data_IF_733427857432
#
_entry.id   IF_733427857432
#
_cell.length_a   1.000
_cell.length_b   1.000
_cell.length_c   1.000
_cell.angle_alpha   90.00
_cell.angle_beta   90.00
_cell.angle_gamma   90.00
#
_symmetry.space_group_name_H-M   'P 1'
#
loop_
_entity.id
_entity.type
_entity.pdbx_description
1 polymer ?
#
# COMPACT_ATOMS: atom_id res chain seq x y z
N UNK A 1 -0.89 -17.29 -0.34
CA UNK A 1 -1.35 -16.24 -0.25
C UNK A 1 -1.12 -15.06 0.86
N UNK A 2 -0.65 -13.75 -0.09
CA UNK A 2 0.07 -12.94 0.55
C UNK A 2 -0.58 -11.55 0.15
N UNK A 3 -1.40 -11.13 1.40
CA UNK A 3 -2.07 -9.42 1.15
C UNK A 3 -1.63 -8.54 1.27
N UNK A 4 -1.26 -7.31 1.03
CA UNK A 4 -0.58 -5.90 1.81
C UNK A 4 -1.91 -5.10 1.61
N UNK A 5 -1.80 -4.73 3.05
CA UNK A 5 -2.68 -3.56 3.62
C UNK A 5 -2.01 -1.66 3.55
N UNK A 6 -3.00 -1.46 2.60
CA UNK A 6 -2.30 0.24 2.27
C UNK A 6 -2.60 0.81 3.99
N UNK A 7 -2.55 2.85 3.81
CA UNK A 7 -2.71 3.19 4.97
C UNK A 7 -4.19 3.29 5.85
N UNK A 8 -5.49 3.71 4.56
CA UNK A 8 -6.42 3.54 4.51
C UNK A 8 -7.29 2.63 5.16
N UNK A 9 -6.37 1.23 5.48
CA UNK A 9 -6.63 0.05 5.96
C UNK A 9 -6.21 0.22 7.88
N UNK A 10 -5.61 1.05 8.03
CA UNK A 10 -5.05 1.19 8.97
C UNK A 10 -5.73 2.28 9.77
N UNK A 11 -6.20 3.34 9.01
CA UNK A 11 -7.26 4.22 9.53
C UNK A 11 -8.54 3.76 9.86
N UNK A 12 -8.76 3.11 9.10
CA UNK A 12 -10.25 2.14 9.16
C UNK A 12 -10.36 2.06 10.58
N UNK A 13 -9.13 1.09 11.02
CA UNK A 13 -9.38 0.36 12.35
C UNK A 13 -9.27 1.38 13.81
N UNK A 14 -8.16 2.62 12.92
CA UNK A 14 -7.96 3.30 14.58
C UNK A 14 -9.42 4.43 14.55
N UNK A 15 -9.97 4.70 13.67
CA UNK A 15 -11.48 5.33 13.48
C UNK A 15 -12.27 4.41 13.71
N UNK A 16 -12.49 3.40 13.88
CA UNK A 16 -14.12 2.79 13.81
C UNK A 16 -14.65 2.52 12.26
N UNK A 17 -14.26 2.77 11.48
CA UNK A 17 -14.78 2.82 10.31
C UNK A 17 -15.36 1.78 9.60
N UNK A 18 -16.39 1.76 8.61
CA UNK A 18 -17.07 0.53 7.92
C UNK A 18 -16.76 -0.64 7.91
N UNK A 19 -15.06 -0.47 7.26
CA UNK A 19 -14.30 -1.57 7.41
C UNK A 19 -13.01 -2.42 8.51
N UNK A 20 -13.42 -1.36 9.38
CA UNK A 20 -12.79 -1.62 10.47
C UNK A 20 -12.54 -3.20 10.43
N UNK A 21 -13.97 -4.15 11.01
CA UNK A 21 -14.41 -5.41 11.34
C UNK A 21 -13.58 -6.08 10.04
N UNK A 22 -13.71 -6.34 9.26
CA UNK A 22 -13.15 -6.99 7.74
C UNK A 22 -11.46 -7.02 8.12
N UNK A 23 -11.16 -5.50 8.16
CA UNK A 23 -9.56 -5.61 8.68
C UNK A 23 -9.10 -6.03 9.52
N UNK A 24 -9.95 -6.62 10.72
CA UNK A 24 -9.33 -7.17 11.82
C UNK A 24 -9.63 -8.55 11.22
N UNK A 25 -10.45 -9.05 10.60
CA UNK A 25 -11.14 -10.47 10.26
C UNK A 25 -9.70 -10.99 9.28
N UNK A 26 -9.14 -10.44 9.09
CA UNK A 26 -7.98 -10.76 8.05
C UNK A 26 -6.60 -10.85 8.42
N UNK A 27 -6.72 -10.04 9.20
CA UNK A 27 -5.59 -10.11 10.51
C UNK A 27 -5.77 -11.55 11.20
N UNK A 28 -6.88 -11.84 11.88
CA UNK A 28 -7.19 -12.68 12.63
C UNK A 28 -7.09 -14.24 11.72
N UNK A 29 -7.21 -14.28 10.29
CA UNK A 29 -7.00 -15.08 9.49
C UNK A 29 -5.58 -15.38 9.19
N UNK A 30 -4.42 -14.38 9.17
CA UNK A 30 -3.25 -14.16 9.19
C UNK A 30 -2.87 -14.92 10.25
N UNK A 31 -2.99 -14.42 11.66
CA UNK A 31 -2.48 -15.04 12.81
C UNK A 31 -2.57 -16.66 12.78
N UNK A 32 -4.29 -16.88 12.21
CA UNK A 32 -4.52 -18.71 12.24
C UNK A 32 -3.78 -19.02 10.72
N UNK A 33 -2.53 -18.53 10.19
CA UNK A 33 -1.44 -19.10 9.33
C UNK A 33 -2.43 -19.24 8.34
N UNK A 34 -3.46 -19.05 7.94
CA UNK A 34 -4.37 -18.94 6.56
C UNK A 34 -3.52 -18.24 5.26
N UNK A 35 -3.49 -17.38 5.51
CA UNK A 35 -2.36 -16.59 4.84
C UNK A 35 -1.52 -15.51 5.60
N UNK A 36 -0.57 -14.83 4.28
CA UNK A 36 0.47 -13.94 5.10
C UNK A 36 -0.74 -11.97 4.76
N UNK A 37 -0.84 -11.36 5.68
CA UNK A 37 -1.33 -9.55 5.55
C UNK A 37 0.16 -9.30 6.01
N UNK A 38 0.48 -8.05 5.51
CA UNK A 38 1.62 -7.79 5.67
C UNK A 38 1.30 -5.96 5.23
N UNK A 39 1.81 -5.21 6.00
CA UNK A 39 1.54 -3.74 5.98
C UNK A 39 2.72 -2.94 5.14
N UNK A 40 2.38 -2.07 4.31
CA UNK A 40 3.33 -1.07 3.41
C UNK A 40 4.08 -0.53 4.30
N UNK A 41 5.16 -0.22 4.03
CA UNK A 41 6.11 0.84 4.33
C UNK A 41 5.74 2.24 4.24
N UNK A 42 5.54 2.51 3.10
CA UNK A 42 4.87 3.63 2.22
C UNK A 42 3.54 4.25 2.71
N UNK A 43 2.54 3.38 3.63
CA UNK A 43 1.55 3.95 4.40
C UNK A 43 1.92 4.16 5.44
N UNK A 44 3.22 4.64 6.22
CA UNK A 44 3.75 5.07 7.27
C UNK A 44 3.72 6.96 6.80
N UNK A 45 3.99 6.87 5.62
CA UNK A 45 4.20 8.13 5.10
C UNK A 45 3.11 9.38 5.26
N UNK A 46 2.27 9.27 4.80
CA UNK A 46 0.62 9.61 4.92
C UNK A 46 0.69 10.00 6.68
N UNK A 47 0.57 10.99 7.02
CA UNK A 47 0.14 11.72 8.47
C UNK A 47 -1.42 12.33 8.22
N UNK A 48 -2.48 11.82 8.33
CA UNK A 48 -3.74 12.02 8.01
C UNK A 48 -3.95 13.30 9.08
N UNK A 49 -3.40 13.68 9.96
CA UNK A 49 -3.67 14.87 10.60
C UNK A 49 -3.05 15.88 10.37
N UNK A 50 -1.79 15.96 10.29
CA UNK A 50 -0.36 16.96 9.77
C UNK A 50 -0.36 17.13 8.16
N UNK A 51 -0.55 16.21 7.51
CA UNK A 51 0.32 16.00 6.27
C UNK A 51 1.47 15.77 5.93
N UNK A 52 2.16 15.68 7.05
CA UNK A 52 3.88 15.93 7.24
C UNK A 52 3.87 14.41 6.79
N UNK A 53 4.99 14.01 6.64
CA UNK A 53 5.93 13.02 6.71
C UNK A 53 6.31 12.78 8.29
N UNK A 54 5.83 11.78 8.47
CA UNK A 54 6.33 11.46 9.79
C UNK A 54 8.07 11.43 9.83
N UNK A 55 8.48 12.42 10.38
CA UNK A 55 9.85 12.25 9.75
C UNK A 55 10.74 11.32 10.87
N UNK A 56 9.82 10.20 11.85
CA UNK A 56 10.62 9.09 11.81
C UNK A 56 9.66 7.54 11.91
N UNK A 57 9.95 6.31 11.39
CA UNK A 57 9.32 5.02 11.45
C UNK A 57 8.81 5.06 13.19
N UNK A 58 9.31 5.20 14.25
CA UNK A 58 8.79 5.11 15.66
C UNK A 58 7.22 5.85 15.46
N UNK A 59 6.72 6.69 14.21
CA UNK A 59 5.22 7.21 15.00
C UNK A 59 4.64 5.89 14.27
N UNK A 60 4.71 5.26 12.89
CA UNK A 60 4.33 4.48 12.45
C UNK A 60 4.14 2.81 13.23
N UNK A 61 5.39 3.00 13.77
CA UNK A 61 5.83 1.41 15.11
C UNK A 61 4.98 1.89 15.88
N UNK A 62 4.09 2.83 16.21
CA UNK A 62 3.66 3.12 17.84
C UNK A 62 2.13 2.78 17.72
N UNK A 63 1.73 3.44 16.28
CA UNK A 63 0.78 2.98 15.41
C UNK A 63 -0.15 2.07 15.44
N UNK A 64 1.00 0.81 14.61
CA UNK A 64 0.69 -0.63 14.79
C UNK A 64 0.37 -0.93 15.62
N UNK A 65 1.94 -0.92 16.96
CA UNK A 65 1.75 -1.27 18.23
C UNK A 65 0.40 -0.86 19.05
N UNK A 66 -0.11 0.13 19.12
CA UNK A 66 -1.53 0.41 19.78
C UNK A 66 -2.98 -0.48 19.06
N UNK A 67 -2.62 -0.84 17.73
CA UNK A 67 -3.76 -1.37 17.27
C UNK A 67 -3.48 -2.94 17.67
N UNK A 68 -2.21 -3.45 17.92
CA UNK A 68 -1.57 -4.63 18.91
C UNK A 68 -1.36 -5.85 17.10
N UNK A 69 -0.92 -4.85 16.35
CA UNK A 69 -0.10 -5.30 14.81
C UNK A 69 1.07 -5.42 14.56
N UNK A 70 1.71 -6.03 15.88
CA UNK A 70 3.28 -5.99 16.17
C UNK A 70 4.04 -6.84 14.90
N UNK A 71 2.99 -8.07 14.99
CA UNK A 71 3.33 -9.45 14.35
C UNK A 71 3.62 -8.81 12.87
N UNK A 72 2.74 -8.07 12.38
CA UNK A 72 2.53 -8.11 10.84
C UNK A 72 4.03 -7.94 10.24
N UNK A 73 4.85 -8.33 9.02
CA UNK A 73 5.61 -7.64 8.08
C UNK A 73 5.28 -6.70 7.98
N UNK A 74 6.52 -5.86 7.83
CA UNK A 74 6.26 -5.18 7.29
C UNK A 74 6.53 -5.11 5.78
N UNK A 75 6.54 -4.54 4.28
CA UNK A 75 7.05 -4.49 3.16
C UNK A 75 7.69 -3.52 3.10
N UNK A 76 9.05 -3.33 2.80
CA UNK A 76 9.82 -2.21 3.18
C UNK A 76 9.49 -1.45 1.26
N UNK A 77 9.94 -0.14 1.36
CA UNK A 77 9.66 0.68 -0.31
C UNK A 77 11.01 0.96 -0.56
N UNK A 78 11.78 1.51 -1.78
CA UNK A 78 12.38 2.20 -2.23
C UNK A 78 12.88 3.23 -1.56
N UNK A 79 13.84 3.79 -1.01
CA UNK A 79 14.64 4.71 0.23
C UNK A 79 14.79 5.86 -1.09
N UNK A 80 13.52 6.54 -0.71
CA UNK A 80 13.65 7.93 -1.22
C UNK A 80 14.40 9.23 -0.18
N UNK A 81 15.07 10.08 -0.66
CA UNK A 81 15.53 11.41 0.70
C UNK A 81 14.18 12.17 0.80
N UNK A 82 13.91 12.39 2.26
CA UNK A 82 13.07 13.05 2.27
C UNK A 82 11.59 12.86 2.32
N UNK A 83 10.85 11.57 1.44
CA UNK A 83 9.60 11.05 1.42
C UNK A 83 10.28 9.51 2.20
N UNK A 84 11.10 8.86 2.68
CA UNK A 84 11.20 7.39 3.13
C UNK A 84 11.67 7.26 4.39
N UNK A 85 11.62 6.06 5.16
CA UNK A 85 11.93 5.85 6.51
C UNK A 85 12.91 4.77 6.20
N UNK A 86 14.36 5.15 6.39
CA UNK A 86 15.63 4.73 6.39
C UNK A 86 15.47 3.43 6.96
N UNK A 87 14.93 2.89 7.39
CA UNK A 87 14.35 1.56 8.82
C UNK A 87 13.51 0.58 7.90
N UNK A 88 12.96 1.35 6.76
CA UNK A 88 11.88 0.25 6.14
C UNK A 88 12.10 0.80 4.75
N UNK A 89 13.29 0.63 4.58
CA UNK A 89 13.68 0.83 2.93
C UNK A 89 14.59 0.32 2.33
N UNK A 90 14.84 -0.26 1.24
CA UNK A 90 15.98 -1.28 0.28
C UNK A 90 16.34 0.25 -0.87
N UNK A 91 17.80 0.26 -1.31
CA UNK A 91 18.51 0.19 -2.16
C UNK A 91 17.90 -0.21 -3.62
N UNK A 92 17.42 0.90 -4.60
CA UNK A 92 16.92 -0.22 -5.95
C UNK A 92 18.15 0.07 -6.61
N UNK A 93 18.60 -1.36 -7.18
CA UNK A 93 20.07 -1.75 -8.07
C UNK A 93 19.52 -1.44 -9.48
N UNK A 94 18.40 -1.13 -9.99
CA UNK A 94 18.48 -0.41 -11.27
C UNK A 94 17.19 0.83 -11.32
N UNK A 95 17.85 1.64 -11.45
CA UNK A 95 17.15 2.87 -11.71
C UNK A 95 16.68 3.23 -12.50
N UNK A 96 17.15 2.81 -13.53
CA UNK A 96 16.15 3.15 -14.64
C UNK A 96 14.86 2.44 -15.15
N UNK A 97 15.16 1.03 -14.30
CA UNK A 97 13.71 0.53 -14.36
C UNK A 97 12.86 1.11 -13.93
N UNK A 98 13.49 1.39 -12.23
CA UNK A 98 12.10 2.23 -11.33
C UNK A 98 11.81 3.23 -11.43
N UNK A 99 12.31 4.09 -12.14
CA UNK A 99 11.52 4.96 -13.15
C UNK A 99 10.91 5.19 -13.89
N UNK A 100 11.09 3.90 -14.83
CA UNK A 100 9.99 3.46 -16.06
C UNK A 100 8.89 3.01 -15.38
N UNK A 101 8.97 2.10 -14.24
CA UNK A 101 7.91 1.28 -13.28
C UNK A 101 6.99 2.54 -12.49
N UNK A 102 8.03 3.27 -11.84
CA UNK A 102 7.26 4.61 -10.98
C UNK A 102 6.10 5.11 -12.08
N UNK A 103 6.85 5.29 -13.52
CA UNK A 103 6.17 6.32 -14.66
C UNK A 103 4.68 6.10 -14.84
N UNK A 104 5.07 4.70 -15.16
CA UNK A 104 3.86 3.65 -15.23
C UNK A 104 3.03 3.73 -14.81
N UNK A 105 3.02 3.42 -13.45
CA UNK A 105 1.52 2.92 -12.38
C UNK A 105 1.63 4.84 -11.92
N UNK A 106 2.33 5.77 -12.14
CA UNK A 106 1.93 7.01 -11.87
C UNK A 106 1.32 7.33 -13.03
N UNK A 107 0.84 7.05 -14.16
CA UNK A 107 -0.09 7.15 -15.31
C UNK A 107 -1.32 6.57 -15.77
N UNK A 108 -1.38 5.23 -14.93
CA UNK A 108 -2.70 4.60 -14.05
C UNK A 108 -3.03 4.84 -13.14
N UNK A 109 -2.49 5.30 -11.86
CA UNK A 109 -3.13 6.04 -10.78
C UNK A 109 -3.57 7.30 -11.10
N UNK A 110 -2.60 7.92 -11.33
CA UNK A 110 -3.13 9.66 -11.41
C UNK A 110 -2.70 10.34 -12.22
N UNK A 111 -3.11 9.83 -13.92
CA UNK A 111 -2.85 10.64 -15.14
C UNK A 111 -3.51 12.12 -14.94
N UNK A 112 -3.99 12.40 -13.88
CA UNK A 112 -4.46 14.03 -13.91
C UNK A 112 -3.44 14.89 -13.13
N UNK A 113 -2.49 14.09 -12.16
CA UNK A 113 -1.64 14.77 -11.54
C UNK A 113 -0.12 14.76 -11.84
N UNK A 114 0.10 16.31 -11.87
CA UNK A 114 1.34 16.27 -12.55
C UNK A 114 2.79 15.73 -11.62
N UNK A 115 3.59 14.80 -12.61
CA UNK A 115 4.55 13.89 -11.65
C UNK A 115 5.50 14.50 -10.87
N UNK A 116 6.26 15.97 -11.26
CA UNK A 116 7.22 16.91 -10.97
C UNK A 116 6.12 17.96 -9.72
N UNK A 117 7.28 17.37 -8.73
CA UNK A 117 6.82 17.94 -7.39
C UNK A 117 6.55 19.94 -7.34
N UNK A 118 8.01 20.22 -8.23
CA UNK A 118 7.53 21.47 -8.71
C UNK A 118 6.11 21.86 -9.00
N UNK A 119 6.10 21.27 -10.18
CA UNK A 119 4.33 22.15 -11.05
C UNK A 119 3.34 22.27 -10.07
N UNK A 120 3.65 22.04 -8.67
CA UNK A 120 2.19 21.94 -7.27
C UNK A 120 2.97 23.15 -6.81
N UNK A 121 4.18 23.96 -6.55
CA UNK A 121 4.43 24.94 -6.50
C UNK A 121 4.54 26.39 -6.84
N UNK A 122 4.09 27.32 -6.24
CA UNK A 122 4.14 29.12 -6.99
C UNK A 122 5.66 28.73 -7.61
N UNK A 123 5.48 29.56 -8.66
CA UNK A 123 6.10 30.11 -9.62
C UNK A 123 7.46 30.41 -8.90
N UNK A 124 8.54 30.03 -9.08
CA UNK A 124 9.68 30.67 -8.11
C UNK A 124 9.81 29.90 -7.34
N UNK A 125 9.17 29.15 -6.40
CA UNK A 125 9.99 28.66 -5.01
C UNK A 125 10.47 27.58 -5.57
N UNK A 126 11.67 27.60 -4.65
CA UNK A 126 12.48 26.82 -4.87
C UNK A 126 11.92 25.09 -4.08
N UNK A 127 12.15 24.23 -4.65
CA UNK A 127 12.32 22.58 -3.79
C UNK A 127 13.39 22.66 -2.77
N UNK A 128 12.69 22.33 -1.73
CA UNK A 128 13.98 22.15 -0.29
C UNK A 128 12.74 21.25 0.38
N UNK A 129 13.45 20.17 1.06
CA UNK A 129 12.95 19.64 2.36
C UNK A 129 11.68 20.15 3.17
N UNK A 130 11.63 21.77 3.43
CA UNK A 130 10.56 22.20 3.73
C UNK A 130 9.44 22.17 3.21
N UNK A 131 9.91 22.69 1.96
CA UNK A 131 8.92 22.81 0.65
C UNK A 131 8.34 21.37 0.35
N UNK A 132 8.73 20.09 0.34
CA UNK A 132 8.40 18.84 0.20
C UNK A 132 7.07 18.44 1.42
N UNK A 133 7.55 19.07 2.66
CA UNK A 133 6.07 19.48 3.09
C UNK A 133 5.02 20.35 3.43
N UNK A 134 5.38 21.34 2.10
CA UNK A 134 3.88 22.28 2.19
C UNK A 134 2.91 21.63 1.69
N UNK A 135 1.34 22.30 2.37
CA UNK A 135 0.44 22.16 2.15
C UNK A 135 -0.20 21.87 0.40
N UNK A 136 0.74 22.76 -0.41
CA UNK A 136 0.66 23.08 -1.85
C UNK A 136 0.87 21.57 -2.36
N UNK A 137 1.96 21.11 -2.00
CA UNK A 137 2.56 19.29 -2.18
C UNK A 137 1.58 18.32 -1.36
N UNK A 138 0.55 18.46 -0.70
CA UNK A 138 -0.04 17.40 -0.21
C UNK A 138 -1.08 16.26 -0.87
N UNK A 139 -1.47 16.71 -2.17
CA UNK A 139 -1.77 16.15 -3.08
C UNK A 139 -1.12 15.26 -3.72
N UNK A 140 0.05 15.94 -4.15
CA UNK A 140 1.05 15.50 -4.81
C UNK A 140 1.93 14.03 -3.60
N UNK A 141 1.67 14.09 -2.36
CA UNK A 141 2.27 13.37 -1.69
C UNK A 141 1.67 12.16 -1.52
N UNK A 142 0.09 12.56 -1.53
CA UNK A 142 -0.74 11.27 -1.54
C UNK A 142 -0.75 10.36 -2.66
N UNK A 143 -0.68 11.17 -3.75
CA UNK A 143 -0.38 10.35 -4.96
C UNK A 143 0.54 9.55 -5.39
N UNK A 144 1.98 10.35 -4.57
CA UNK A 144 3.25 9.28 -4.57
C UNK A 144 3.42 7.99 -3.31
N UNK A 145 2.62 8.82 -2.25
CA UNK A 145 2.37 7.49 -1.34
C UNK A 145 1.60 6.16 -1.96
N UNK A 146 0.25 6.30 -2.67
CA UNK A 146 -0.49 5.77 -3.34
C UNK A 146 0.54 4.64 -4.67
N UNK A 147 1.34 5.20 -5.35
CA UNK A 147 1.84 5.21 -6.44
C UNK A 147 3.01 3.65 -5.99
N UNK A 148 4.07 4.42 -5.30
CA UNK A 148 5.06 3.69 -4.44
C UNK A 148 4.58 2.41 -3.56
N UNK A 149 3.12 2.66 -2.25
CA UNK A 149 2.54 1.28 -2.13
C UNK A 149 2.67 0.16 -3.26
N UNK A 150 2.01 0.83 -4.42
CA UNK A 150 1.58 -0.27 -5.39
C UNK A 150 2.80 -0.73 -5.80
N UNK A 151 3.81 -0.20 -6.41
CA UNK A 151 5.49 -0.37 -6.33
C UNK A 151 5.67 -1.52 -5.40
N UNK A 152 6.18 -1.44 -4.25
CA UNK A 152 6.08 -1.80 -3.27
C UNK A 152 5.67 -3.25 -2.92
N UNK A 153 4.38 -3.04 -3.34
CA UNK A 153 3.44 -4.64 -3.46
C UNK A 153 3.53 -5.44 -4.47
N UNK A 154 4.27 -4.55 -6.18
CA UNK A 154 4.42 -5.47 -7.27
C UNK A 154 5.70 -6.11 -6.61
N UNK A 155 6.83 -5.13 -6.25
CA UNK A 155 8.05 -5.85 -5.87
C UNK A 155 8.54 -7.10 -5.11
N UNK A 156 7.45 -6.76 -4.24
CA UNK A 156 7.16 -8.14 -2.82
C UNK A 156 6.67 -9.38 -3.53
N UNK A 157 5.97 -9.17 -4.78
CA UNK A 157 5.61 -10.36 -5.30
C UNK A 157 4.47 -11.03 -4.44
N UNK A 158 3.62 -9.83 -3.87
CA UNK A 158 2.58 -9.87 -3.29
C UNK A 158 1.32 -10.29 -4.28
N UNK A 159 0.03 -10.89 -3.65
CA UNK A 159 -1.11 -11.39 -4.47
C UNK A 159 -2.02 -10.20 -4.43
N UNK A 160 -2.79 -9.88 -3.42
CA UNK A 160 -3.91 -9.18 -3.16
C UNK A 160 -3.54 -7.52 -2.73
N UNK A 161 -4.11 -7.00 -3.37
CA UNK A 161 -3.47 -5.32 -2.38
C UNK A 161 -4.68 -4.88 -2.11
N UNK A 162 -5.02 -4.80 -0.61
CA UNK A 162 -6.25 -4.50 0.33
C UNK A 162 -6.32 -2.80 0.34
N UNK A 163 -7.30 -2.38 -0.28
CA UNK A 163 -7.63 -1.24 -0.09
C UNK A 163 -8.86 -0.61 0.04
N UNK A 164 -9.24 0.99 0.19
CA UNK A 164 -10.42 1.29 0.15
C UNK A 164 -10.30 2.77 -0.17
N UNK A 165 -9.20 2.98 -1.30
CA UNK A 165 -9.35 3.81 -2.02
C UNK A 165 -9.27 2.83 -3.89
N UNK A 166 -10.90 2.87 -3.97
CA UNK A 166 -11.29 1.83 -4.53
C UNK A 166 -11.53 2.83 -5.85
N UNK A 167 -11.48 4.44 -5.78
CA UNK A 167 -11.74 5.63 -6.98
C UNK A 167 -10.43 5.32 -8.17
N UNK A 168 -9.07 4.93 -6.94
CA UNK A 168 -8.06 5.83 -7.67
C UNK A 168 -7.24 3.78 -8.53
N UNK A 169 -7.48 3.13 -7.45
CA UNK A 169 -7.10 1.62 -7.86
C UNK A 169 -8.19 0.84 -8.42
N UNK A 170 -9.34 0.28 -7.83
CA UNK A 170 -10.00 -0.61 -8.71
C UNK A 170 -10.76 -0.07 -9.54
N UNK A 171 -11.03 1.38 -9.85
CA UNK A 171 -11.46 1.85 -10.96
C UNK A 171 -9.85 1.88 -12.98
N UNK A 172 -9.38 1.27 -11.86
CA UNK A 172 -7.54 1.67 -12.97
C UNK A 172 -7.30 -0.01 -13.00
N UNK A 173 -7.77 -0.71 -12.09
CA UNK A 173 -7.62 -2.35 -12.01
C UNK A 173 -6.90 -3.30 -13.07
N UNK A 174 -7.86 -3.09 -13.92
CA UNK A 174 -7.25 -3.24 -15.89
C UNK A 174 -5.50 -3.23 -16.42
N UNK A 175 -5.57 -2.04 -15.99
CA UNK A 175 -4.20 -1.41 -16.53
C UNK A 175 -3.25 -1.75 -15.34
N UNK A 176 -3.64 -1.75 -14.41
CA UNK A 176 -2.67 -2.15 -13.01
C UNK A 176 -1.99 -3.07 -12.64
N UNK A 177 -3.66 -4.09 -13.56
CA UNK A 177 -3.25 -5.95 -13.54
C UNK A 177 -1.85 -6.02 -14.32
N UNK A 178 -2.06 -5.17 -15.56
CA UNK A 178 -0.69 -5.31 -16.64
C UNK A 178 0.46 -5.25 -16.34
N UNK A 179 0.62 -4.34 -15.12
CA UNK A 179 1.53 -3.50 -14.35
C UNK A 179 1.86 -4.51 -12.99
N UNK A 180 1.34 -5.44 -13.01
CA UNK A 180 1.71 -6.70 -11.80
C UNK A 180 0.90 -7.03 -10.34
N UNK A 181 0.10 -5.81 -10.18
CA UNK A 181 -1.03 -5.56 -9.46
C UNK A 181 -2.14 -7.16 -9.59
N UNK A 182 -1.70 -7.80 -8.85
CA UNK A 182 -2.67 -9.09 -9.49
C UNK A 182 -4.01 -9.06 -9.22
N UNK A 183 -4.53 -8.73 -8.07
CA UNK A 183 -5.67 -8.37 -7.50
C UNK A 183 -5.70 -7.42 -6.58
N UNK A 184 -6.39 -6.28 -6.85
CA UNK A 184 -6.92 -4.97 -5.91
C UNK A 184 -8.50 -4.90 -5.04
N UNK A 185 -8.44 -5.26 -3.98
CA UNK A 185 -10.31 -5.31 -3.30
C UNK A 185 -10.25 -4.77 -2.41
N UNK A 186 -11.25 -4.87 -2.03
CA UNK A 186 -11.32 -3.82 -0.36
C UNK A 186 -11.27 -5.02 0.67
N UNK A 187 -11.40 -4.74 2.12
CA UNK A 187 -11.11 -5.43 3.01
C UNK A 187 -12.40 -6.82 2.90
N UNK A 188 -13.54 -6.16 2.78
CA UNK A 188 -14.93 -7.19 2.49
C UNK A 188 -15.06 -8.12 1.43
N UNK A 189 -14.75 -7.38 0.26
CA UNK A 189 -14.30 -8.10 -0.62
C UNK A 189 -13.31 -9.56 -0.78
N UNK A 190 -12.00 -9.00 -0.14
CA UNK A 190 -11.00 -9.64 -0.05
C UNK A 190 -11.08 -10.90 1.01
N UNK A 191 -12.40 -11.05 2.38
CA UNK A 191 -12.62 -12.28 2.64
C UNK A 191 -13.39 -12.82 2.57
N UNK A 192 -14.44 -11.99 0.99
CA UNK A 192 -15.43 -12.64 0.57
C UNK A 192 -14.82 -13.65 -0.50
N UNK A 193 -13.77 -13.45 -1.26
CA UNK A 193 -12.57 -14.27 -2.21
C UNK A 193 -12.33 -15.14 -1.27
N UNK A 194 -11.75 -14.98 -0.01
CA UNK A 194 -11.19 -16.26 0.56
C UNK A 194 -12.20 -17.30 0.75
N UNK A 195 -13.26 -17.25 1.06
CA UNK A 195 -14.40 -18.09 1.40
C UNK A 195 -14.52 -19.45 0.42
N UNK A 196 -14.19 -18.61 -1.18
CA UNK A 196 -14.73 -19.06 -2.76
C UNK A 196 -13.34 -19.75 -2.47
N UNK A 197 -11.93 -19.60 -2.65
CA UNK A 197 -10.94 -20.02 -2.39
C UNK A 197 -10.35 -21.03 -1.77
N UNK A 198 -10.94 -21.21 -0.52
CA UNK A 198 -10.42 -22.12 0.41
C UNK A 198 -11.32 -23.48 0.60
N UNK A 199 -12.51 -22.72 -0.66
CA UNK A 199 -13.65 -24.09 -0.82
C UNK A 199 -12.59 -25.26 -1.76
N UNK A 200 -12.01 -23.94 -3.36
CA UNK A 200 -11.63 -24.67 -4.01
C UNK A 200 -10.56 -26.11 -4.03
N UNK A 201 -9.42 -25.58 -3.04
CA UNK A 201 -8.42 -26.34 -2.51
C UNK A 201 -8.66 -27.39 -2.12
N UNK A 202 -9.96 -27.60 -1.13
CA UNK A 202 -9.98 -28.49 -0.18
C UNK A 202 -11.32 -29.84 -1.54
N UNK A 203 -11.87 -29.31 -2.78
CA UNK A 203 -12.42 -30.01 -3.87
C UNK A 203 -11.26 -30.60 -4.66
N UNK A 204 -10.24 -30.03 -4.65
CA UNK A 204 -8.71 -30.62 -5.52
C UNK A 204 -8.19 -31.74 -4.74
N UNK A 205 -8.19 -32.03 -3.66
CA UNK A 205 -7.26 -32.61 -2.72
C UNK A 205 -8.41 -33.94 -2.48
N UNK A 206 -10.00 -33.66 -2.33
CA UNK A 206 -10.67 -34.84 -2.70
C UNK A 206 -10.74 -35.49 -4.01
N UNK A 207 -10.04 -35.25 -4.76
CA UNK A 207 -9.83 -35.49 -5.80
C UNK A 207 -8.53 -36.47 -6.41
N UNK A 208 -7.70 -36.93 -5.51
CA UNK A 208 -6.35 -38.03 -5.70
C UNK A 208 -6.69 -38.89 -5.07
N UNK A 209 -7.30 -39.57 -4.54
CA UNK A 209 -7.42 -40.41 -3.48
C UNK A 209 -8.42 -41.78 -3.86
N UNK A 210 -9.01 -41.87 -5.04
CA UNK A 210 -9.11 -43.21 -5.56
C UNK A 210 -8.16 -43.88 -6.74
N UNK A 211 -7.24 -44.68 -6.72
CA UNK A 211 -6.80 -45.16 -7.00
C UNK A 211 -6.43 -46.38 -6.35
#
# INVERSE_FOLDING_TARGET
MKLTLDWNCVIEVEEDRPQAAHVIDLINCHRKGQFEVALLAASASENSKSKQFPGNAKFFQNKVSALGWQDLPIVPMPGIIGLSYWDFCYFVGDGEKFESDMDALWSAIASKVPRDPSEHLPSGTRMTDDAIQSAPLSKWRNTWCDVISAYSHIHDSRDVFVTNNTRDFQKNSEVLSRLGMKHIYTPAETLAGLVNLSGYERRSSSASSAD
#
